data_IF_162393565259
#
_entry.id   IF_162393565259
#
_cell.length_a   1.000
_cell.length_b   1.000
_cell.length_c   1.000
_cell.angle_alpha   90.00
_cell.angle_beta   90.00
_cell.angle_gamma   90.00
#
_symmetry.space_group_name_H-M   'P 1'
#
loop_
_entity.id
_entity.type
_entity.pdbx_description
1 polymer ?
#
# COMPACT_ATOMS: atom_id res chain seq x y z
N UNK A 1 26.41 -24.51 36.62
CA UNK A 1 24.90 -23.74 36.71
C UNK A 1 25.66 -22.12 37.19
N UNK A 2 25.73 -20.98 36.43
CA UNK A 2 26.05 -19.88 36.62
C UNK A 2 24.98 -19.02 37.26
N UNK A 3 24.49 -18.36 38.66
CA UNK A 3 23.07 -17.90 39.13
C UNK A 3 23.02 -16.65 38.93
N UNK A 4 24.43 -16.03 38.96
CA UNK A 4 24.22 -14.22 38.99
C UNK A 4 25.54 -14.00 38.32
N UNK A 5 25.35 -12.95 37.57
CA UNK A 5 26.13 -11.76 36.43
C UNK A 5 26.96 -11.24 37.57
N UNK A 6 26.92 -10.98 38.68
CA UNK A 6 27.73 -10.49 39.81
C UNK A 6 29.14 -11.30 39.84
N UNK A 7 28.91 -12.66 39.61
CA UNK A 7 30.14 -13.16 40.18
C UNK A 7 31.24 -13.31 38.87
N UNK A 8 30.70 -13.15 37.55
CA UNK A 8 31.57 -12.95 36.68
C UNK A 8 32.49 -11.47 36.09
N UNK A 9 32.50 -10.54 37.27
CA UNK A 9 32.89 -9.20 37.01
C UNK A 9 34.56 -8.97 37.44
N UNK A 10 34.80 -9.93 38.45
CA UNK A 10 36.70 -10.40 38.63
C UNK A 10 37.18 -11.50 37.91
N UNK A 11 36.78 -11.57 36.73
CA UNK A 11 37.34 -12.77 35.53
C UNK A 11 38.32 -11.56 34.33
N UNK A 12 38.53 -10.76 34.22
CA UNK A 12 38.97 -9.43 33.85
C UNK A 12 38.15 -8.99 32.45
N UNK A 13 38.79 -7.61 32.16
CA UNK A 13 38.48 -6.06 31.57
C UNK A 13 37.04 -6.88 30.26
N UNK A 14 37.53 -7.75 29.49
CA UNK A 14 36.58 -8.50 28.18
C UNK A 14 35.23 -8.76 29.23
N UNK A 15 35.87 -9.72 30.36
CA UNK A 15 34.32 -10.06 31.17
C UNK A 15 33.56 -9.05 31.90
N UNK A 16 34.28 -7.91 31.90
CA UNK A 16 33.72 -6.78 33.15
C UNK A 16 32.87 -6.47 31.58
N UNK A 17 33.20 -5.71 30.42
CA UNK A 17 32.77 -5.21 29.26
C UNK A 17 31.45 -5.57 28.87
N UNK A 18 31.97 -6.92 28.46
CA UNK A 18 30.74 -8.10 28.35
C UNK A 18 28.99 -7.57 29.26
N UNK A 19 29.25 -7.48 30.96
CA UNK A 19 28.61 -7.59 31.32
C UNK A 19 28.18 -6.40 31.72
N UNK A 20 28.72 -5.01 31.36
CA UNK A 20 28.25 -3.57 31.63
C UNK A 20 27.79 -3.16 29.94
N UNK A 21 27.92 -4.05 29.02
CA UNK A 21 27.42 -3.85 27.88
C UNK A 21 28.50 -2.61 26.66
N UNK A 22 29.35 -2.09 27.56
CA UNK A 22 30.12 -1.06 27.02
C UNK A 22 30.70 -0.94 26.03
N UNK A 23 30.67 -2.43 25.18
CA UNK A 23 31.66 -2.20 24.11
C UNK A 23 29.55 -2.01 22.81
N UNK A 24 29.07 -2.29 23.55
CA UNK A 24 27.49 -1.71 22.89
C UNK A 24 27.02 -0.68 22.58
N UNK A 25 27.64 0.39 23.55
CA UNK A 25 27.49 1.80 23.86
C UNK A 25 28.48 2.75 23.16
N UNK A 26 30.00 2.23 23.40
CA UNK A 26 30.82 2.78 22.13
C UNK A 26 30.52 2.61 20.94
N UNK A 27 29.79 1.12 20.56
CA UNK A 27 29.75 1.20 19.09
C UNK A 27 28.74 2.03 18.85
N UNK A 28 27.03 2.42 19.70
CA UNK A 28 26.38 3.24 19.68
C UNK A 28 26.38 4.40 19.00
N UNK A 29 27.15 5.16 20.02
CA UNK A 29 27.99 6.34 19.76
C UNK A 29 28.98 6.95 18.32
N UNK A 30 29.68 5.46 18.05
CA UNK A 30 30.73 5.43 17.09
C UNK A 30 29.61 5.77 15.39
N UNK A 31 28.30 4.93 16.25
CA UNK A 31 27.31 4.50 14.68
C UNK A 31 26.48 6.18 14.48
N UNK A 32 26.44 6.38 15.54
CA UNK A 32 25.42 8.00 15.17
C UNK A 32 26.46 9.03 14.94
N UNK A 33 28.20 9.24 15.26
CA UNK A 33 28.79 9.80 14.58
C UNK A 33 28.97 9.65 12.93
N UNK A 34 28.77 8.37 12.51
CA UNK A 34 29.14 7.63 11.49
C UNK A 34 27.69 8.12 10.60
N UNK A 35 26.32 8.19 11.13
CA UNK A 35 25.15 8.05 10.85
C UNK A 35 25.37 9.90 9.96
N UNK A 36 25.86 10.88 10.98
CA UNK A 36 25.65 12.04 10.58
C UNK A 36 26.63 12.26 8.95
N UNK A 37 27.78 11.63 9.43
CA UNK A 37 28.64 11.78 8.34
C UNK A 37 28.28 11.00 6.75
N UNK A 38 27.61 10.49 7.20
CA UNK A 38 27.25 9.57 5.88
C UNK A 38 25.18 10.39 5.38
N UNK A 39 25.05 11.10 6.13
CA UNK A 39 24.33 12.10 5.84
C UNK A 39 24.59 13.22 4.76
N UNK A 40 25.81 13.68 5.71
CA UNK A 40 26.34 14.60 4.88
C UNK A 40 27.04 14.56 3.63
N UNK A 41 27.78 13.03 3.77
CA UNK A 41 27.94 12.51 1.97
C UNK A 41 27.10 12.49 1.36
N UNK A 42 26.04 12.05 1.20
CA UNK A 42 24.75 11.82 0.54
C UNK A 42 24.28 13.11 0.23
N UNK A 43 24.23 14.45 0.71
CA UNK A 43 23.93 15.53 0.64
C UNK A 43 24.71 16.10 0.09
N UNK A 44 25.90 16.26 0.03
CA UNK A 44 27.36 17.13 -0.52
C UNK A 44 27.49 16.14 -1.98
N UNK A 45 27.97 17.80 -2.68
CA UNK A 45 28.33 17.45 -4.40
C UNK A 45 29.93 17.40 -3.69
N UNK A 46 30.42 16.49 -4.18
CA UNK A 46 32.13 16.15 -4.33
C UNK A 46 32.84 15.81 -5.41
N UNK A 47 33.39 16.83 -5.89
CA UNK A 47 34.42 16.63 -6.99
C UNK A 47 35.52 15.61 -6.64
N UNK A 48 35.98 15.26 -5.68
CA UNK A 48 37.03 14.23 -5.42
C UNK A 48 36.42 14.22 -3.87
N UNK A 49 36.09 12.58 -3.48
CA UNK A 49 36.17 11.83 -2.46
C UNK A 49 37.24 11.41 -2.06
N UNK A 50 37.76 11.20 -1.07
CA UNK A 50 39.29 10.70 -0.26
C UNK A 50 38.81 10.14 1.19
N UNK A 51 38.97 8.29 1.13
CA UNK A 51 38.81 7.77 2.53
C UNK A 51 37.24 6.48 1.74
N UNK A 52 37.27 6.17 2.79
CA UNK A 52 36.02 5.05 2.98
C UNK A 52 34.67 5.74 3.32
N UNK A 53 33.77 5.36 2.54
CA UNK A 53 32.13 5.85 2.83
C UNK A 53 31.79 5.81 4.30
N UNK A 54 31.13 6.80 5.09
CA UNK A 54 30.61 6.56 6.28
C UNK A 54 29.68 5.54 6.63
N UNK A 55 28.72 5.30 5.37
CA UNK A 55 27.99 3.99 5.36
C UNK A 55 28.56 2.81 5.32
N UNK A 56 29.97 3.00 4.61
CA UNK A 56 30.18 1.61 4.45
C UNK A 56 31.25 1.05 5.75
N UNK A 57 32.21 2.47 6.35
CA UNK A 57 32.65 1.81 7.51
C UNK A 57 31.49 1.62 8.66
N UNK A 58 29.95 1.91 8.69
CA UNK A 58 29.05 1.66 9.60
C UNK A 58 28.95 -0.05 9.48
N UNK A 59 28.89 -0.53 7.81
CA UNK A 59 28.44 -1.53 7.71
C UNK A 59 29.53 -2.58 8.11
N UNK A 60 30.86 -2.34 8.19
CA UNK A 60 31.97 -3.32 8.82
C UNK A 60 31.74 -3.22 10.34
N UNK A 61 31.43 -2.39 10.92
CA UNK A 61 32.03 -2.33 12.32
C UNK A 61 30.54 -3.35 12.74
N UNK A 62 29.81 -3.01 12.48
CA UNK A 62 28.10 -3.87 12.78
C UNK A 62 28.39 -5.52 12.47
N UNK A 63 28.80 -5.56 10.74
CA UNK A 63 29.52 -6.96 10.86
C UNK A 63 29.96 -7.58 12.21
N UNK A 64 31.33 -6.81 12.65
CA UNK A 64 32.40 -7.45 13.50
C UNK A 64 31.90 -7.41 14.46
N UNK A 65 30.67 -6.61 14.69
CA UNK A 65 30.11 -6.81 16.39
C UNK A 65 29.03 -8.21 16.59
N UNK A 66 28.60 -8.32 15.07
CA UNK A 66 27.47 -9.50 15.05
C UNK A 66 28.19 -10.34 15.09
N UNK A 67 29.82 -10.83 14.54
CA UNK A 67 29.90 -11.76 14.49
C UNK A 67 30.80 -11.98 16.12
N UNK A 68 31.26 -10.73 16.47
CA UNK A 68 31.24 -10.70 18.11
C UNK A 68 30.62 -11.34 18.57
N UNK A 69 29.48 -10.94 18.78
CA UNK A 69 28.06 -11.70 19.28
C UNK A 69 27.87 -13.24 18.97
N UNK A 70 27.72 -13.58 18.02
CA UNK A 70 27.66 -15.40 17.15
C UNK A 70 29.17 -15.87 17.60
N UNK A 71 30.37 -15.40 17.88
CA UNK A 71 31.21 -16.34 17.63
C UNK A 71 31.68 -16.35 19.44
N UNK A 72 30.84 -15.69 19.97
CA UNK A 72 31.41 -15.58 21.43
C UNK A 72 30.27 -16.52 22.52
N UNK A 73 28.93 -16.79 21.30
CA UNK A 73 27.55 -17.38 22.02
C UNK A 73 26.98 -16.50 22.71
N UNK A 74 26.94 -15.16 22.39
CA UNK A 74 26.32 -13.94 23.13
C UNK A 74 25.01 -13.68 22.94
N UNK A 75 23.89 -14.34 23.69
CA UNK A 75 22.40 -14.46 23.46
C UNK A 75 22.05 -12.80 23.95
N UNK A 76 22.63 -12.13 23.39
CA UNK A 76 22.09 -10.64 24.11
C UNK A 76 21.01 -9.97 22.96
N UNK A 77 20.96 -10.73 21.93
CA UNK A 77 19.79 -10.04 20.72
C UNK A 77 18.23 -9.91 21.37
N UNK A 78 18.11 -9.92 22.69
CA UNK A 78 16.90 -9.22 23.09
C UNK A 78 17.01 -8.30 24.07
N UNK A 79 18.12 -7.81 24.32
CA UNK A 79 18.65 -6.36 25.13
C UNK A 79 18.22 -5.29 23.92
N UNK A 80 17.54 -4.56 24.28
CA UNK A 80 17.25 -3.50 23.83
C UNK A 80 18.13 -2.31 23.34
N UNK A 81 19.39 -2.28 23.95
CA UNK A 81 20.52 -1.43 23.65
C UNK A 81 20.92 -1.98 22.36
N UNK A 82 21.00 -3.45 22.90
CA UNK A 82 21.80 -3.75 21.21
C UNK A 82 21.13 -3.53 19.89
N UNK A 83 19.89 -4.11 20.29
CA UNK A 83 18.88 -3.56 19.05
C UNK A 83 18.93 -2.39 19.04
N UNK A 84 18.98 -1.46 19.15
CA UNK A 84 19.03 -0.33 19.25
C UNK A 84 20.23 0.62 18.19
N UNK A 85 21.70 -0.30 18.59
CA UNK A 85 22.71 -0.25 17.61
C UNK A 85 22.41 -1.01 16.34
N UNK A 86 21.56 -1.96 16.37
CA UNK A 86 21.62 -2.54 14.85
C UNK A 86 20.49 -1.76 13.91
N UNK A 87 19.32 -1.43 14.43
CA UNK A 87 18.19 -0.11 13.98
C UNK A 87 18.87 0.72 13.72
N UNK A 88 19.56 1.79 14.85
CA UNK A 88 20.48 2.95 14.05
C UNK A 88 21.35 3.27 13.01
N UNK A 89 21.89 1.70 12.81
CA UNK A 89 22.62 1.47 11.72
C UNK A 89 21.66 1.30 10.43
N UNK A 90 20.59 0.13 10.30
CA UNK A 90 19.49 -0.23 9.70
C UNK A 90 19.18 1.73 8.92
N UNK A 91 18.70 2.42 9.63
CA UNK A 91 18.22 3.88 9.36
C UNK A 91 19.18 4.62 8.47
N UNK A 92 20.85 4.34 9.21
CA UNK A 92 21.81 4.71 8.37
C UNK A 92 21.79 4.17 7.00
N UNK A 93 21.64 3.32 6.86
CA UNK A 93 22.09 2.70 5.31
C UNK A 93 21.29 2.83 4.49
N UNK A 94 19.55 2.69 4.70
CA UNK A 94 18.50 3.01 4.26
C UNK A 94 18.54 4.45 3.97
N UNK A 95 18.98 5.48 4.56
CA UNK A 95 18.94 6.94 4.21
C UNK A 95 19.91 6.83 3.05
N UNK A 96 21.04 6.23 3.53
CA UNK A 96 22.00 6.24 2.49
C UNK A 96 22.10 5.73 0.54
N UNK A 97 21.08 4.52 0.76
CA UNK A 97 20.48 3.81 -0.08
C UNK A 97 19.32 4.82 -0.87
N UNK A 98 18.34 5.29 -0.26
CA UNK A 98 17.49 6.32 -0.46
C UNK A 98 18.30 7.36 -1.19
N UNK A 99 19.35 7.96 -0.54
CA UNK A 99 19.73 9.19 -1.62
C UNK A 99 19.46 9.40 -3.18
N UNK A 100 19.06 10.50 -3.46
CA UNK A 100 19.23 10.82 -4.72
C UNK A 100 20.72 10.74 -5.59
N UNK A 101 20.54 10.83 -6.26
CA UNK A 101 21.86 10.82 -7.06
C UNK A 101 22.20 12.48 -7.57
N UNK A 102 22.90 13.40 -6.81
CA UNK A 102 23.49 14.70 -7.10
C UNK A 102 23.90 14.91 -7.83
N UNK A 103 23.88 15.69 -8.86
CA UNK A 103 25.07 15.94 -10.46
C UNK A 103 25.20 17.60 -10.25
N UNK A 104 26.14 17.97 -10.79
CA UNK A 104 26.61 19.15 -11.34
C UNK A 104 27.12 19.08 -12.44
N UNK A 105 26.54 19.56 -13.48
CA UNK A 105 27.09 19.38 -15.10
C UNK A 105 27.55 20.62 -15.57
N UNK A 106 27.84 21.25 -14.70
CA UNK A 106 28.84 22.28 -15.55
C UNK A 106 29.94 22.16 -15.89
N UNK A 107 30.59 21.32 -15.48
CA UNK A 107 32.18 21.16 -16.03
C UNK A 107 31.69 19.63 -16.44
N UNK A 108 32.13 19.49 -17.89
CA UNK A 108 32.06 17.89 -18.34
C UNK A 108 33.15 17.03 -18.61
N UNK A 109 34.35 17.77 -17.58
CA UNK A 109 35.72 17.22 -17.54
C UNK A 109 35.49 16.74 -16.41
N UNK A 110 35.07 17.04 -15.09
CA UNK A 110 34.56 16.50 -13.47
C UNK A 110 33.47 15.91 -13.34
N UNK A 111 33.60 15.00 -13.18
CA UNK A 111 32.51 13.81 -12.68
C UNK A 111 31.84 14.22 -11.03
N UNK A 112 31.38 15.16 -10.75
CA UNK A 112 30.85 15.68 -9.95
C UNK A 112 29.48 14.88 -9.43
N UNK A 113 29.52 14.43 -7.81
CA UNK A 113 28.41 13.50 -7.25
C UNK A 113 28.28 13.52 -6.07
N UNK A 114 27.69 13.09 -5.30
CA UNK A 114 27.14 12.96 -4.09
C UNK A 114 27.71 11.66 -3.71
N UNK A 115 28.02 11.01 -2.29
CA UNK A 115 28.56 10.05 -1.69
C UNK A 115 27.76 9.05 -1.07
N UNK A 116 27.00 8.15 -1.85
CA UNK A 116 25.85 7.23 -0.93
C UNK A 116 26.11 5.97 -1.66
N UNK A 117 25.37 5.32 -0.59
CA UNK A 117 25.52 3.52 -1.14
C UNK A 117 24.16 3.60 -2.29
N UNK A 118 24.62 2.64 -3.34
CA UNK A 118 24.02 1.80 -4.55
C UNK A 118 23.04 1.06 -4.07
N UNK A 119 23.41 0.16 -2.69
CA UNK A 119 23.10 -1.68 -2.99
C UNK A 119 22.21 -1.29 -1.40
N UNK A 120 21.68 -2.65 -1.27
CA UNK A 120 21.82 -3.06 0.21
C UNK A 120 22.64 -4.75 0.10
N UNK A 121 23.16 -4.84 0.87
CA UNK A 121 23.78 -6.19 1.06
C UNK A 121 23.22 -7.50 1.90
N UNK A 122 23.44 -8.33 1.96
CA UNK A 122 23.17 -9.44 3.22
C UNK A 122 22.99 -9.25 4.48
N UNK A 123 24.11 -8.50 5.01
CA UNK A 123 24.02 -7.85 6.37
C UNK A 123 22.52 -6.82 6.69
N UNK A 124 22.42 -5.95 5.77
CA UNK A 124 21.58 -4.98 5.87
C UNK A 124 20.09 -5.57 5.94
N UNK A 125 19.77 -6.76 4.90
CA UNK A 125 18.76 -7.24 4.71
C UNK A 125 18.64 -8.49 6.27
N UNK A 126 19.49 -9.06 6.93
CA UNK A 126 19.32 -9.82 7.71
C UNK A 126 19.43 -8.54 8.68
N UNK A 127 19.49 -7.76 9.20
CA UNK A 127 19.30 -6.86 10.19
C UNK A 127 17.53 -6.75 10.09
N UNK A 128 17.15 -6.13 9.02
CA UNK A 128 15.78 -5.51 9.20
C UNK A 128 14.76 -6.56 8.93
N UNK A 129 14.92 -7.60 8.59
CA UNK A 129 14.48 -9.10 8.70
C UNK A 129 14.56 -9.17 10.39
N UNK A 130 15.59 -9.24 11.25
CA UNK A 130 16.32 -9.53 12.44
C UNK A 130 15.33 -9.17 13.77
N UNK A 131 15.03 -7.55 13.31
CA UNK A 131 15.29 -6.32 14.19
C UNK A 131 13.71 -5.49 14.47
N UNK A 132 13.21 -5.66 13.22
CA UNK A 132 12.12 -4.78 12.56
C UNK A 132 11.04 -5.58 12.35
N UNK A 133 9.73 -5.25 12.64
CA UNK A 133 8.09 -5.45 12.82
C UNK A 133 7.89 -5.07 11.45
N UNK A 134 7.10 -5.85 10.62
CA UNK A 134 6.52 -5.61 9.15
C UNK A 134 5.81 -4.27 9.32
N UNK A 135 5.59 -3.64 10.19
CA UNK A 135 5.19 -2.01 10.28
C UNK A 135 6.15 -1.25 10.28
N UNK A 136 7.00 -1.59 10.73
CA UNK A 136 8.26 -0.88 10.93
C UNK A 136 9.24 -0.74 10.18
N UNK A 137 9.07 -1.86 9.70
CA UNK A 137 9.93 -2.02 7.93
C UNK A 137 9.16 -0.80 6.83
N UNK A 138 7.78 -1.21 7.13
CA UNK A 138 7.02 -0.07 6.38
C UNK A 138 7.47 1.38 7.06
N UNK A 139 7.45 1.57 7.60
CA UNK A 139 7.73 3.12 8.29
C UNK A 139 9.11 3.52 7.70
N UNK A 140 10.01 2.42 8.20
CA UNK A 140 11.01 2.70 7.48
C UNK A 140 11.81 3.24 6.22
N UNK A 141 11.13 2.54 5.75
CA UNK A 141 11.19 2.74 3.68
C UNK A 141 10.26 3.92 3.21
N UNK A 142 8.88 4.39 3.87
CA UNK A 142 8.05 4.97 3.54
C UNK A 142 8.88 6.73 4.57
N UNK A 143 9.42 6.60 5.05
CA UNK A 143 10.35 7.92 5.87
C UNK A 143 11.41 8.09 4.93
N UNK A 144 12.21 7.09 4.07
CA UNK A 144 13.31 7.43 3.22
C UNK A 144 13.08 7.69 1.86
N UNK A 145 11.54 7.56 1.00
CA UNK A 145 11.29 7.52 0.02
C UNK A 145 12.17 7.56 -1.32
N UNK A 146 12.92 7.12 -1.36
CA UNK A 146 13.51 6.70 -3.19
C UNK A 146 12.78 6.74 -4.03
N UNK A 147 13.09 7.21 -4.97
CA UNK A 147 12.30 7.11 -6.41
C UNK A 147 13.10 5.90 -7.31
N UNK A 148 12.38 4.99 -7.04
CA UNK A 148 11.69 3.52 -8.04
C UNK A 148 12.10 2.81 -6.86
N UNK A 149 12.88 1.64 -7.16
CA UNK A 149 13.15 0.37 -6.26
C UNK A 149 14.39 0.51 -5.08
N UNK A 150 14.35 0.00 -4.70
CA UNK A 150 15.58 -0.59 -3.94
C UNK A 150 16.44 -1.56 -4.38
N UNK A 151 17.79 -1.54 -5.01
CA UNK A 151 19.29 -2.37 -5.56
C UNK A 151 19.23 -3.45 -4.23
N UNK A 152 19.67 -4.67 -4.50
CA UNK A 152 20.27 -5.42 -4.13
C UNK A 152 21.86 -5.42 -4.36
N UNK A 153 23.05 -5.98 -3.71
CA UNK A 153 23.99 -6.81 -4.22
C UNK A 153 23.95 -8.10 -4.74
N UNK A 154 25.10 -8.42 -5.18
CA UNK A 154 24.83 -9.70 -5.33
C UNK A 154 24.47 -10.91 -4.11
N UNK A 155 25.87 -10.35 -2.90
CA UNK A 155 25.39 -11.10 -1.84
C UNK A 155 23.58 -10.71 -0.81
N UNK A 156 23.68 -10.12 -1.18
CA UNK A 156 21.83 -9.64 -0.86
C UNK A 156 21.16 -10.24 -1.34
N UNK A 157 21.29 -10.49 -2.50
CA UNK A 157 20.05 -11.58 -3.82
C UNK A 157 21.04 -12.93 -3.38
N UNK A 158 21.38 -13.45 -2.96
CA UNK A 158 22.62 -15.03 -2.35
C UNK A 158 21.83 -14.74 -0.89
N UNK A 159 21.75 -14.08 -0.28
CA UNK A 159 20.81 -14.32 0.98
C UNK A 159 19.44 -14.71 0.75
N UNK A 160 18.45 -13.76 0.56
CA UNK A 160 17.47 -13.44 0.43
C UNK A 160 16.65 -15.00 -0.40
N UNK A 161 17.66 -15.90 -1.61
CA UNK A 161 17.82 -17.15 -2.15
C UNK A 161 18.12 -18.09 -1.44
N UNK A 162 18.49 -17.54 -0.28
CA UNK A 162 19.19 -18.97 0.70
C UNK A 162 18.05 -18.79 1.97
N UNK A 163 17.41 -17.73 2.15
CA UNK A 163 16.64 -17.83 3.59
C UNK A 163 15.28 -17.93 3.39
N UNK A 164 14.92 -17.44 2.29
CA UNK A 164 13.53 -17.58 1.68
C UNK A 164 13.01 -19.27 1.68
N UNK A 165 13.61 -19.93 1.27
CA UNK A 165 12.99 -21.52 1.32
C UNK A 165 13.23 -22.28 2.48
N UNK A 166 14.28 -21.15 3.11
CA UNK A 166 13.92 -22.19 4.86
C UNK A 166 12.79 -21.53 5.64
N UNK A 167 12.62 -20.25 5.44
CA UNK A 167 11.28 -19.49 6.08
C UNK A 167 9.73 -20.42 5.94
N UNK A 168 10.21 -20.19 4.01
CA UNK A 168 9.07 -21.04 3.66
C UNK A 168 8.79 -22.91 4.18
N UNK A 169 10.23 -23.41 4.02
CA UNK A 169 9.69 -24.96 4.49
C UNK A 169 9.93 -25.41 6.01
N UNK A 170 9.77 -24.17 6.88
CA UNK A 170 10.29 -24.50 8.31
C UNK A 170 8.74 -25.35 8.80
N UNK A 171 8.87 -26.61 9.14
CA UNK A 171 7.96 -27.09 9.89
C UNK A 171 7.53 -26.72 11.50
N UNK A 172 7.96 -25.87 11.78
CA UNK A 172 8.05 -24.82 13.25
C UNK A 172 6.92 -24.09 12.85
N UNK A 173 5.52 -24.82 13.15
CA UNK A 173 4.48 -23.77 12.59
C UNK A 173 4.17 -22.60 13.65
N UNK A 174 5.27 -21.73 14.28
CA UNK A 174 5.14 -20.62 15.27
C UNK A 174 5.03 -19.59 14.36
N UNK A 175 4.12 -19.04 15.21
CA UNK A 175 4.21 -17.53 15.46
C UNK A 175 5.59 -16.49 14.84
N UNK A 176 6.77 -17.09 15.13
CA UNK A 176 8.07 -16.38 14.43
C UNK A 176 8.18 -16.68 13.38
N UNK A 177 8.39 -17.96 12.78
CA UNK A 177 8.46 -17.95 11.21
C UNK A 177 6.97 -17.39 10.26
N UNK A 178 5.85 -17.27 10.99
CA UNK A 178 5.19 -16.73 10.13
C UNK A 178 5.09 -15.08 10.07
N UNK A 179 5.65 -14.69 11.33
CA UNK A 179 6.08 -13.22 11.16
C UNK A 179 6.94 -12.64 10.64
N UNK A 180 8.78 -13.82 10.15
CA UNK A 180 9.39 -13.80 9.43
C UNK A 180 8.97 -13.38 7.75
N UNK A 181 8.01 -14.48 7.50
CA UNK A 181 7.27 -14.18 5.90
C UNK A 181 6.56 -13.13 6.07
N UNK A 182 5.88 -12.29 6.96
CA UNK A 182 5.30 -11.40 6.62
C UNK A 182 6.25 -10.06 6.91
N UNK A 183 7.57 -9.98 7.64
CA UNK A 183 8.63 -9.24 7.56
C UNK A 183 9.02 -9.04 5.39
N UNK A 184 9.50 -10.74 5.00
CA UNK A 184 9.97 -10.39 3.58
C UNK A 184 9.08 -9.84 2.98
N UNK A 185 7.79 -10.15 3.14
CA UNK A 185 6.87 -9.86 2.30
C UNK A 185 6.65 -7.68 2.61
N UNK A 186 6.89 -7.16 3.54
CA UNK A 186 6.95 -5.57 3.83
C UNK A 186 8.43 -5.33 3.08
N UNK A 187 9.63 -5.86 2.92
CA UNK A 187 10.92 -5.86 2.63
C UNK A 187 10.39 -6.31 0.92
N UNK A 188 9.95 -6.86 0.53
CA UNK A 188 9.46 -7.15 -0.99
C UNK A 188 8.81 -6.36 -1.54
N UNK A 189 7.99 -5.45 -0.69
CA UNK A 189 7.31 -3.88 -1.06
C UNK A 189 8.27 -3.32 -1.55
N UNK A 190 9.68 -2.79 -1.61
CA UNK A 190 10.69 -1.52 -2.27
C UNK A 190 11.65 -2.46 -2.73
N UNK A 191 12.02 -3.24 -2.50
CA UNK A 191 13.02 -3.79 -3.41
C UNK A 191 12.80 -4.14 -5.01
N UNK A 192 14.16 -4.62 -5.85
CA UNK A 192 14.08 -4.84 -7.24
C UNK A 192 14.42 -6.32 -6.70
N UNK A 193 13.23 -6.78 -7.19
CA UNK A 193 13.03 -8.31 -7.10
C UNK A 193 13.59 -9.56 -8.27
N UNK A 194 13.70 -10.41 -7.96
CA UNK A 194 14.02 -11.01 -9.19
C UNK A 194 13.11 -12.14 -9.44
N UNK A 195 12.90 -12.93 -10.36
CA UNK A 195 11.93 -13.75 -10.57
C UNK A 195 11.78 -14.83 -9.53
N UNK A 196 12.98 -15.59 -9.29
CA UNK A 196 12.75 -16.53 -8.34
C UNK A 196 12.33 -16.57 -6.66
N UNK A 197 12.58 -15.31 -6.33
CA UNK A 197 12.66 -14.43 -5.17
C UNK A 197 10.94 -14.37 -5.17
N UNK A 198 10.00 -13.68 -6.11
CA UNK A 198 8.55 -13.77 -5.96
C UNK A 198 7.99 -14.72 -6.33
N UNK A 199 8.32 -15.33 -7.04
CA UNK A 199 7.64 -16.74 -6.88
C UNK A 199 7.77 -17.49 -5.82
N UNK A 200 8.40 -17.73 -5.14
CA UNK A 200 8.76 -18.55 -3.80
C UNK A 200 7.68 -17.71 -2.84
N UNK A 201 7.92 -16.59 -3.10
CA UNK A 201 6.71 -15.64 -1.99
C UNK A 201 5.32 -15.66 -2.04
N UNK A 202 4.98 -15.37 -3.41
CA UNK A 202 3.46 -15.61 -4.01
C UNK A 202 2.98 -17.36 -3.80
N UNK A 203 4.51 -18.36 -3.70
CA UNK A 203 3.18 -19.34 -3.69
C UNK A 203 3.41 -20.21 -2.68
N UNK A 204 3.32 -19.34 -1.51
CA UNK A 204 3.31 -20.04 0.01
C UNK A 204 1.79 -19.12 0.05
N UNK A 205 1.67 -17.61 -0.60
CA UNK A 205 0.68 -16.70 0.66
C UNK A 205 -0.65 -17.39 0.95
N UNK A 206 -1.24 -18.08 -0.33
CA UNK A 206 -2.88 -18.39 -0.17
C UNK A 206 -2.63 -19.43 1.61
N UNK A 207 -1.60 -20.03 2.08
CA UNK A 207 -1.60 -20.99 3.09
C UNK A 207 -0.88 -19.74 4.20
N UNK A 208 -0.69 -18.66 4.33
CA UNK A 208 -0.39 -18.31 5.12
C UNK A 208 -1.11 -16.86 5.37
N UNK A 209 -1.90 -16.20 4.48
CA UNK A 209 -3.15 -15.65 4.62
C UNK A 209 -4.25 -16.27 5.58
N UNK A 210 -4.68 -15.61 6.91
CA UNK A 210 -5.63 -15.55 7.77
C UNK A 210 -6.77 -14.75 7.75
N UNK A 211 -7.55 -14.80 7.94
CA UNK A 211 -8.17 -13.32 9.11
C UNK A 211 -7.28 -12.45 9.63
N UNK A 212 -6.71 -13.10 10.43
CA UNK A 212 -5.56 -12.33 11.57
C UNK A 212 -4.33 -11.66 10.58
N UNK A 213 -3.98 -12.19 9.78
CA UNK A 213 -2.82 -11.78 8.96
C UNK A 213 -3.39 -10.83 7.93
N UNK A 214 -4.45 -10.99 7.38
CA UNK A 214 -4.66 -10.77 6.75
C UNK A 214 -4.74 -8.82 7.09
N UNK A 215 -5.40 -8.81 8.36
CA UNK A 215 -6.14 -7.20 8.92
C UNK A 215 -4.46 -7.00 8.81
N UNK A 216 -3.89 -7.26 9.69
CA UNK A 216 -2.64 -6.89 10.51
C UNK A 216 -1.57 -6.68 9.14
N UNK A 217 -0.84 -7.34 7.90
CA UNK A 217 -0.38 -7.75 6.88
C UNK A 217 -0.65 -6.62 5.72
N UNK A 218 -2.20 -6.01 5.60
CA UNK A 218 -3.03 -5.55 4.52
C UNK A 218 -1.99 -4.65 3.17
N UNK A 219 -1.54 -4.09 4.48
CA UNK A 219 -0.40 -2.69 3.60
C UNK A 219 0.74 -2.95 3.10
N UNK A 220 1.59 -4.54 3.90
CA UNK A 220 2.45 -5.25 3.18
C UNK A 220 1.89 -5.87 2.20
N UNK A 221 1.17 -6.09 2.19
CA UNK A 221 0.87 -7.47 1.06
C UNK A 221 0.30 -6.42 -0.12
N UNK A 222 -0.32 -5.04 -0.19
CA UNK A 222 -0.17 -4.55 -1.27
C UNK A 222 0.76 -3.76 -1.82
N UNK A 223 1.75 -3.27 -0.86
CA UNK A 223 3.36 -2.52 -1.54
C UNK A 223 3.65 -3.90 -2.36
N UNK A 224 3.86 -4.80 -1.48
CA UNK A 224 4.64 -5.83 -2.04
C UNK A 224 3.76 -6.66 -3.01
N UNK A 225 2.57 -6.61 -3.96
CA UNK A 225 1.69 -6.91 -5.23
C UNK A 225 1.73 -5.65 -5.92
N UNK A 226 1.95 -4.43 -5.34
CA UNK A 226 1.67 -3.52 -6.49
C UNK A 226 3.46 -3.16 -6.99
N UNK A 227 4.42 -3.35 -6.08
CA UNK A 227 5.81 -3.86 -6.12
C UNK A 227 6.08 -4.35 -7.57
N UNK A 228 5.19 -5.93 -7.00
CA UNK A 228 5.26 -7.13 -8.28
C UNK A 228 4.97 -6.54 -9.75
N UNK A 229 3.92 -5.62 -9.78
CA UNK A 229 3.00 -5.41 -10.76
C UNK A 229 3.48 -4.49 -11.67
N UNK A 230 4.80 -3.30 -10.63
CA UNK A 230 4.98 -2.15 -11.39
C UNK A 230 6.73 -2.55 -11.73
N UNK A 231 6.86 -3.95 -11.37
CA UNK A 231 8.22 -4.68 -11.91
C UNK A 231 7.70 -4.92 -13.49
N UNK A 232 6.70 -5.37 -13.60
CA UNK A 232 6.17 -6.80 -14.81
C UNK A 232 6.21 -7.53 -14.51
N UNK A 233 6.62 -8.54 -13.15
CA UNK A 233 6.80 -9.72 -12.94
C UNK A 233 6.22 -11.04 -13.26
N UNK A 234 4.75 -10.47 -13.64
CA UNK A 234 3.79 -11.81 -13.88
C UNK A 234 3.31 -12.00 -14.79
N UNK A 235 3.51 -13.27 -14.99
CA UNK A 235 3.26 -13.38 -16.67
C UNK A 235 2.05 -14.55 -16.52
N UNK A 236 1.22 -15.50 -17.47
CA UNK A 236 0.16 -16.04 -17.23
C UNK A 236 1.06 -17.44 -16.29
N UNK A 237 2.00 -17.68 -16.22
CA UNK A 237 2.45 -18.60 -14.87
C UNK A 237 2.34 -18.63 -13.90
N UNK A 238 2.77 -16.91 -13.33
CA UNK A 238 2.39 -17.09 -12.05
C UNK A 238 0.93 -16.64 -11.70
N UNK A 239 -0.24 -16.34 -12.79
CA UNK A 239 -1.40 -15.95 -12.45
C UNK A 239 -2.55 -16.74 -12.33
N UNK A 240 -1.95 -18.23 -11.71
CA UNK A 240 -2.54 -18.84 -11.40
C UNK A 240 -2.20 -18.77 -9.40
N UNK A 241 -1.28 -18.81 -8.82
CA UNK A 241 -1.02 -18.39 -7.43
C UNK A 241 -1.64 -17.32 -7.51
N UNK A 242 -1.83 -16.30 -8.10
CA UNK A 242 -2.49 -14.85 -7.58
C UNK A 242 -4.09 -15.00 -7.42
N UNK A 243 -4.16 -15.91 -8.69
CA UNK A 243 -5.85 -16.32 -8.54
C UNK A 243 -5.89 -17.36 -7.38
N UNK A 244 -5.46 -17.71 -7.20
CA UNK A 244 -5.74 -18.66 -5.44
C UNK A 244 -5.25 -17.82 -4.53
N UNK A 245 -4.68 -16.85 -4.51
CA UNK A 245 -4.30 -15.75 -3.68
C UNK A 245 -5.73 -14.79 -3.56
N UNK A 246 -6.40 -14.41 -4.67
CA UNK A 246 -7.56 -13.70 -4.35
C UNK A 246 -9.10 -14.89 -4.22
N UNK A 247 -8.94 -16.03 -4.53
CA UNK A 247 -9.76 -16.73 -3.88
C UNK A 247 -9.61 -17.35 -2.08
N UNK A 248 -9.02 -17.22 -1.82
CA UNK A 248 -8.09 -17.35 -0.27
C UNK A 248 -8.83 -16.04 -0.13
N UNK A 249 -8.68 -14.98 -0.07
CA UNK A 249 -9.00 -13.95 0.79
C UNK A 249 -10.66 -13.61 0.21
N UNK A 250 -11.48 -14.03 -0.79
CA UNK A 250 -12.93 -13.76 -0.65
C UNK A 250 -13.24 -14.61 -0.28
N UNK A 251 -12.65 -15.85 0.07
CA UNK A 251 -13.46 -17.10 0.95
C UNK A 251 -13.26 -16.82 2.41
N UNK A 252 -12.25 -16.04 2.55
CA UNK A 252 -12.14 -15.12 4.08
C UNK A 252 -12.97 -13.91 4.43
N UNK A 253 -13.23 -13.34 3.21
CA UNK A 253 -14.05 -11.63 3.00
C UNK A 253 -15.36 -12.43 3.71
N UNK A 254 -15.78 -13.94 3.22
CA UNK A 254 -17.20 -14.17 3.42
C UNK A 254 -17.50 -14.21 4.79
N UNK A 255 -16.46 -13.97 6.13
CA UNK A 255 -17.15 -14.07 7.25
C UNK A 255 -16.68 -12.21 7.85
N UNK A 256 -16.39 -11.63 7.22
CA UNK A 256 -15.77 -9.92 7.76
C UNK A 256 -16.18 -9.14 7.25
N UNK A 257 -17.03 -8.02 7.46
CA UNK A 257 -17.09 -6.34 6.79
C UNK A 257 -16.44 -6.49 5.85
N UNK A 258 -17.13 -6.17 4.30
CA UNK A 258 -16.66 -5.89 3.34
C UNK A 258 -15.68 -5.00 2.61
N UNK A 259 -15.63 -3.66 3.80
CA UNK A 259 -14.61 -2.91 3.58
C UNK A 259 -13.30 -3.06 3.50
N UNK A 260 -12.96 -4.09 4.21
CA UNK A 260 -11.37 -3.98 4.53
C UNK A 260 -10.34 -4.95 3.15
N UNK A 261 -11.12 -5.30 1.77
CA UNK A 261 -10.12 -5.90 1.59
C UNK A 261 -10.61 -5.30 0.04
N UNK A 262 -11.32 -4.72 0.05
CA UNK A 262 -11.81 -4.24 -2.20
C UNK A 262 -10.82 -3.66 -2.31
N UNK A 263 -9.73 -2.79 -2.03
CA UNK A 263 -8.49 -2.33 -2.51
C UNK A 263 -7.89 -3.65 -2.83
N UNK A 264 -7.20 -4.47 -2.14
CA UNK A 264 -6.34 -5.68 -2.49
C UNK A 264 -7.28 -6.27 -3.75
N UNK A 265 -8.89 -7.16 -3.16
CA UNK A 265 -9.11 -7.63 -4.20
C UNK A 265 -9.22 -7.04 -6.04
N UNK A 266 -9.11 -5.62 -6.25
CA UNK A 266 -9.10 -4.91 -7.17
C UNK A 266 -7.73 -4.86 -7.53
N UNK A 267 -6.94 -5.00 -6.99
CA UNK A 267 -5.12 -5.08 -7.10
C UNK A 267 -4.83 -6.32 -7.83
N UNK A 268 -5.18 -7.58 -7.09
CA UNK A 268 -5.00 -8.80 -7.42
C UNK A 268 -6.27 -8.83 -9.06
N UNK A 269 -7.40 -8.35 -9.09
CA UNK A 269 -7.79 -8.27 -10.71
C UNK A 269 -7.10 -7.75 -11.68
N UNK A 270 -6.83 -6.46 -11.29
CA UNK A 270 -5.95 -6.08 -11.93
C UNK A 270 -4.36 -6.37 -12.46
N UNK A 271 -4.06 -7.06 -12.04
CA UNK A 271 -3.04 -7.53 -12.14
C UNK A 271 -3.35 -9.09 -13.35
N UNK A 272 -4.15 -9.42 -12.37
CA UNK A 272 -4.78 -10.70 -13.43
C UNK A 272 -5.28 -10.35 -15.02
N UNK A 273 -5.70 -9.09 -14.75
CA UNK A 273 -5.99 -8.58 -16.17
C UNK A 273 -4.96 -8.18 -17.20
N UNK A 274 -4.14 -7.79 -16.22
CA UNK A 274 -2.93 -7.35 -17.25
C UNK A 274 -1.90 -8.43 -17.90
N UNK A 275 -2.29 -9.60 -17.49
CA UNK A 275 -2.10 -10.82 -18.03
C UNK A 275 -3.21 -11.77 -18.73
N UNK A 276 -4.18 -11.09 -19.23
CA UNK A 276 -5.23 -11.79 -19.39
C UNK A 276 -5.93 -13.00 -19.36
N UNK A 277 -6.40 -12.59 -17.73
CA UNK A 277 -6.82 -13.45 -16.86
C UNK A 277 -7.75 -12.74 -16.36
N UNK A 278 -9.76 -12.90 -16.96
CA UNK A 278 -10.61 -12.67 -16.15
C UNK A 278 -10.94 -14.05 -14.94
N UNK A 279 -11.65 -12.75 -13.88
CA UNK A 279 -12.42 -13.69 -13.04
C UNK A 279 -13.04 -15.02 -13.58
N UNK A 280 -12.96 -15.95 -13.20
CA UNK A 280 -14.16 -17.03 -13.24
C UNK A 280 -14.08 -18.48 -12.32
N UNK A 281 -14.99 -17.96 -11.26
CA UNK A 281 -15.11 -18.88 -10.24
C UNK A 281 -16.44 -18.91 -9.95
N UNK A 282 -17.28 -19.99 -10.28
CA UNK A 282 -18.98 -20.05 -10.49
C UNK A 282 -19.07 -20.46 -9.07
N UNK A 283 -18.53 -21.27 -8.51
CA UNK A 283 -19.07 -21.79 -7.30
C UNK A 283 -18.61 -20.33 -5.92
N UNK A 284 -17.20 -19.91 -5.92
CA UNK A 284 -17.42 -18.55 -5.44
C UNK A 284 -18.68 -17.43 -5.44
N UNK A 285 -19.00 -17.26 -7.19
CA UNK A 285 -20.11 -16.66 -7.25
C UNK A 285 -21.25 -16.99 -6.63
N UNK A 286 -21.93 -18.22 -6.44
CA UNK A 286 -22.57 -18.41 -6.08
C UNK A 286 -22.57 -18.93 -4.68
N UNK A 287 -21.67 -18.87 -4.28
CA UNK A 287 -21.33 -18.37 -2.66
C UNK A 287 -21.75 -17.02 -2.19
N UNK A 288 -21.78 -16.30 -2.93
CA UNK A 288 -21.65 -14.50 -2.50
C UNK A 288 -23.37 -14.41 -2.70
N UNK A 289 -23.74 -15.02 -3.88
CA UNK A 289 -24.96 -14.48 -4.13
C UNK A 289 -26.25 -15.25 -3.03
N UNK A 290 -25.60 -16.60 -2.45
CA UNK A 290 -26.37 -16.91 -1.46
C UNK A 290 -26.88 -16.24 -0.51
N UNK A 291 -25.14 -15.14 -0.31
CA UNK A 291 -24.88 -14.93 1.77
C UNK A 291 -25.16 -13.04 1.25
N UNK A 292 -26.17 -13.11 0.06
CA UNK A 292 -26.01 -11.66 0.10
C UNK A 292 -24.80 -10.86 -0.21
N UNK A 293 -23.64 -10.72 -0.52
CA UNK A 293 -22.88 -10.24 -0.73
C UNK A 293 -22.69 -9.37 -2.23
N UNK A 294 -23.42 -8.75 -2.20
CA UNK A 294 -23.59 -7.41 -3.26
C UNK A 294 -22.64 -6.90 -3.43
N UNK A 295 -21.85 -6.35 -2.77
CA UNK A 295 -20.70 -5.06 -3.30
C UNK A 295 -19.70 -5.85 -3.89
N UNK A 296 -19.13 -7.12 -2.85
CA UNK A 296 -18.10 -7.36 -3.97
C UNK A 296 -18.55 -8.11 -5.04
N UNK A 297 -19.72 -8.65 -5.32
CA UNK A 297 -20.38 -8.84 -6.73
C UNK A 297 -20.27 -8.23 -7.68
N UNK A 298 -20.68 -6.87 -7.42
CA UNK A 298 -20.15 -5.23 -8.21
C UNK A 298 -18.58 -5.35 -8.61
N UNK A 299 -18.28 -5.57 -7.47
CA UNK A 299 -16.43 -5.49 -8.02
C UNK A 299 -16.09 -6.18 -8.49
N UNK A 300 -16.68 -7.93 -8.23
CA UNK A 300 -16.22 -8.67 -9.58
C UNK A 300 -16.49 -8.75 -10.77
N UNK A 301 -17.42 -7.38 -11.23
CA UNK A 301 -18.55 -7.54 -12.49
C UNK A 301 -17.19 -7.19 -13.49
N UNK A 302 -16.82 -5.81 -13.06
CA UNK A 302 -15.85 -5.59 -14.41
C UNK A 302 -14.89 -6.69 -14.69
N UNK A 303 -13.74 -7.07 -14.02
CA UNK A 303 -12.80 -8.53 -13.95
C UNK A 303 -13.20 -9.83 -14.07
N UNK A 304 -14.49 -10.18 -14.39
CA UNK A 304 -15.49 -11.21 -14.65
C UNK A 304 -15.79 -11.69 -16.36
N UNK A 305 -15.67 -13.15 -16.44
CA UNK A 305 -16.08 -13.23 -17.92
C UNK A 305 -17.32 -13.09 -18.18
N UNK A 306 -17.81 -13.02 -19.62
CA UNK A 306 -19.08 -12.59 -20.25
C UNK A 306 -19.88 -13.60 -19.34
N UNK A 307 -19.63 -15.08 -19.06
CA UNK A 307 -20.56 -15.86 -18.42
C UNK A 307 -20.85 -15.45 -17.00
N UNK A 308 -20.12 -15.24 -16.44
CA UNK A 308 -19.86 -14.73 -14.97
C UNK A 308 -20.80 -13.40 -14.42
N UNK A 309 -20.40 -12.45 -15.79
CA UNK A 309 -21.29 -11.34 -15.84
C UNK A 309 -22.61 -11.73 -16.03
N UNK A 310 -22.83 -12.65 -17.16
CA UNK A 310 -24.65 -12.88 -16.91
C UNK A 310 -25.21 -13.49 -15.51
N UNK A 311 -24.30 -14.44 -15.07
CA UNK A 311 -25.00 -14.89 -13.75
C UNK A 311 -25.04 -13.76 -12.84
N UNK A 312 -24.54 -12.73 -12.54
CA UNK A 312 -24.63 -11.59 -11.71
C UNK A 312 -25.62 -11.03 -12.32
N UNK A 313 -25.86 -10.41 -13.76
CA UNK A 313 -27.06 -9.96 -14.10
C UNK A 313 -28.33 -10.80 -13.67
N UNK A 314 -28.19 -11.53 -13.82
CA UNK A 314 -29.44 -12.44 -13.64
C UNK A 314 -29.98 -12.23 -12.12
N UNK A 315 -28.70 -11.99 -11.26
CA UNK A 315 -29.28 -12.01 -10.11
C UNK A 315 -29.68 -10.49 -9.59
N UNK A 316 -29.63 -10.11 -10.43
CA UNK A 316 -29.90 -8.57 -9.61
C UNK A 316 -31.08 -8.03 -10.39
N UNK A 317 -31.25 -9.11 -11.35
CA UNK A 317 -32.63 -9.18 -12.21
C UNK A 317 -33.84 -9.04 -11.55
N UNK A 318 -33.44 -10.40 -10.49
CA UNK A 318 -34.25 -11.32 -9.89
C UNK A 318 -34.76 -10.66 -8.52
N UNK A 319 -33.27 -10.24 -8.09
CA UNK A 319 -33.36 -9.65 -6.63
C UNK A 319 -34.62 -8.73 -6.27
N UNK A 320 -35.12 -8.96 -5.17
CA UNK A 320 -35.91 -8.49 -4.33
C UNK A 320 -35.58 -7.73 -3.03
N UNK A 321 -35.78 -6.06 -3.02
CA UNK A 321 -35.29 -5.44 -1.79
C UNK A 321 -36.08 -5.11 -0.72
N UNK A 322 -35.60 -4.97 0.38
CA UNK A 322 -36.57 -5.05 1.65
C UNK A 322 -37.36 -3.99 1.87
N UNK A 323 -36.71 -2.66 1.39
CA UNK A 323 -37.23 -1.38 1.02
C UNK A 323 -37.18 -0.70 -0.12
N UNK A 324 -38.05 0.76 -0.79
CA UNK A 324 -37.66 1.05 -1.39
C UNK A 324 -36.11 1.75 -1.41
N UNK A 325 -35.98 2.46 -0.47
CA UNK A 325 -34.70 2.84 -0.54
C UNK A 325 -33.28 2.52 -0.37
N UNK A 326 -33.36 1.15 -0.13
CA UNK A 326 -32.45 -0.02 -0.11
C UNK A 326 -32.38 -0.56 -1.66
N UNK A 327 -33.69 -0.38 -2.47
CA UNK A 327 -34.12 -0.66 -3.93
C UNK A 327 -33.04 0.81 -4.56
N UNK A 328 -33.49 1.57 -4.35
CA UNK A 328 -32.68 2.85 -5.03
C UNK A 328 -31.36 3.03 -4.88
N UNK A 329 -30.72 2.70 -3.75
CA UNK A 329 -29.25 2.90 -3.35
C UNK A 329 -29.00 2.15 -4.53
N UNK A 330 -29.35 0.58 -4.38
CA UNK A 330 -28.56 -0.61 -5.40
C UNK A 330 -28.79 0.00 -6.90
N UNK A 331 -29.61 0.38 -6.94
CA UNK A 331 -30.27 0.47 -8.86
C UNK A 331 -29.45 1.76 -9.28
N UNK A 332 -29.08 2.62 -8.42
CA UNK A 332 -27.52 3.71 -8.55
C UNK A 332 -26.57 2.63 -8.57
N UNK A 333 -26.09 2.18 -7.70
CA UNK A 333 -24.62 1.37 -7.76
C UNK A 333 -24.19 0.06 -8.98
N UNK A 334 -25.58 -0.29 -9.08
CA UNK A 334 -25.98 -1.09 -10.39
C UNK A 334 -25.58 -0.64 -11.66
N UNK A 335 -26.15 0.78 -12.16
CA UNK A 335 -25.78 1.38 -13.19
C UNK A 335 -24.48 1.89 -13.24
N UNK A 336 -23.85 2.50 -11.81
CA UNK A 336 -22.70 2.45 -11.84
C UNK A 336 -21.43 2.05 -12.37
N UNK A 337 -21.85 0.31 -12.25
CA UNK A 337 -20.89 -0.41 -12.35
C UNK A 337 -21.22 -1.35 -13.50
N UNK A 338 -22.19 -0.24 -14.08
CA UNK A 338 -22.61 -1.25 -15.91
C UNK A 338 -23.33 -2.33 -15.90
N UNK A 339 -23.57 -2.44 -14.71
CA UNK A 339 -24.69 -4.23 -14.38
C UNK A 339 -26.10 -4.77 -14.84
N UNK A 340 -26.66 -3.27 -14.57
CA UNK A 340 -28.19 -2.93 -15.39
C UNK A 340 -28.03 -1.27 -15.57
N UNK A 341 -28.72 -1.31 -16.33
CA UNK A 341 -28.78 0.17 -16.82
C UNK A 341 -30.12 1.11 -16.19
N UNK A 342 -29.71 2.32 -16.13
CA UNK A 342 -30.92 3.06 -15.08
C UNK A 342 -31.99 3.33 -15.42
N UNK A 343 -33.17 3.31 -15.40
CA UNK A 343 -34.38 3.04 -15.93
C UNK A 343 -35.03 4.28 -15.28
N UNK A 344 -35.80 5.21 -16.63
CA UNK A 344 -36.64 6.55 -16.24
C UNK A 344 -37.52 6.18 -15.05
N UNK A 345 -38.26 5.14 -14.49
CA UNK A 345 -38.93 4.87 -13.73
C UNK A 345 -38.10 4.98 -12.24
N UNK A 346 -37.40 4.58 -12.45
CA UNK A 346 -36.54 4.30 -10.97
C UNK A 346 -35.99 6.05 -10.90
N UNK A 347 -35.41 6.28 -11.66
CA UNK A 347 -35.18 7.81 -11.78
C UNK A 347 -35.72 8.76 -11.27
N UNK A 348 -37.00 8.43 -11.60
CA UNK A 348 -38.46 9.68 -11.49
C UNK A 348 -38.71 9.33 -9.93
N UNK A 349 -39.05 7.86 -9.47
CA UNK A 349 -38.80 7.63 -8.11
C UNK A 349 -37.73 8.23 -7.11
N UNK A 350 -36.85 8.23 -7.62
CA UNK A 350 -35.55 9.19 -6.83
C UNK A 350 -35.98 10.59 -6.42
N UNK A 351 -36.14 10.72 -8.02
CA UNK A 351 -36.05 12.25 -8.32
C UNK A 351 -37.75 12.66 -6.77
N UNK A 352 -38.61 12.45 -6.87
CA UNK A 352 -40.00 12.94 -6.48
C UNK A 352 -39.82 12.28 -4.58
N UNK A 353 -39.02 11.31 -4.58
CA UNK A 353 -38.53 10.72 -3.02
C UNK A 353 -37.49 12.46 -2.65
N UNK A 354 -36.82 12.78 -2.96
CA UNK A 354 -35.36 14.00 -2.53
C UNK A 354 -36.44 15.39 -2.70
N UNK A 355 -37.56 15.65 -3.74
CA UNK A 355 -38.83 16.26 -3.36
C UNK A 355 -39.84 16.56 -2.46
N UNK A 356 -39.99 15.30 -2.17
CA UNK A 356 -41.23 15.10 -0.94
C UNK A 356 -40.27 15.45 0.53
N UNK A 357 -39.31 14.86 0.56
CA UNK A 357 -38.50 15.18 1.73
C UNK A 357 -37.72 16.76 2.01
N UNK A 358 -37.75 17.07 0.75
CA UNK A 358 -37.72 18.84 0.67
C UNK A 358 -36.47 19.85 1.45
N UNK A 359 -35.33 18.59 1.91
CA UNK A 359 -34.35 19.07 2.96
C UNK A 359 -32.90 18.50 1.98
N UNK A 360 -31.96 19.91 2.31
CA UNK A 360 -30.42 19.75 1.55
C UNK A 360 -29.76 18.47 2.36
N UNK A 361 -29.01 18.29 1.69
CA UNK A 361 -27.91 17.27 2.40
C UNK A 361 -27.10 18.15 3.52
N UNK A 362 -26.72 19.16 3.59
CA UNK A 362 -26.30 19.40 5.07
C UNK A 362 -27.33 19.86 6.12
N UNK A 363 -28.38 19.88 5.86
CA UNK A 363 -29.14 20.05 6.77
C UNK A 363 -29.91 18.60 7.59
N UNK A 364 -29.00 18.01 6.92
CA UNK A 364 -29.53 16.37 7.57
C UNK A 364 -28.09 15.93 8.56
N UNK A 365 -28.56 15.75 10.03
CA UNK A 365 -27.88 15.43 10.64
C UNK A 365 -27.59 13.94 11.23
N UNK A 366 -28.40 13.33 10.46
CA UNK A 366 -28.50 11.77 10.51
C UNK A 366 -27.77 10.99 10.17
N UNK A 367 -26.59 9.89 10.36
CA UNK A 367 -26.22 9.15 9.30
C UNK A 367 -26.75 7.18 9.58
N UNK A 368 -27.15 7.08 8.52
CA UNK A 368 -26.77 7.54 6.98
C UNK A 368 -27.70 8.46 6.97
N UNK A 369 -27.05 9.63 5.81
CA UNK A 369 -27.60 10.80 5.60
C UNK A 369 -28.09 10.08 3.86
N UNK A 370 -29.29 9.61 3.98
CA UNK A 370 -29.82 8.93 2.47
C UNK A 370 -29.74 10.06 1.13
N UNK A 371 -30.26 11.34 1.55
CA UNK A 371 -30.60 12.91 0.79
C UNK A 371 -28.87 12.77 0.14
N UNK A 372 -27.72 12.32 0.85
CA UNK A 372 -26.30 12.64 0.39
C UNK A 372 -26.07 11.62 -0.75
N UNK A 373 -26.92 10.40 0.18
CA UNK A 373 -25.94 8.46 -1.04
C UNK A 373 -26.83 8.70 -2.05
N UNK A 374 -28.18 9.28 -2.15
CA UNK A 374 -29.31 9.35 -3.36
C UNK A 374 -28.62 10.51 -4.64
N UNK A 375 -28.00 11.80 -3.75
CA UNK A 375 -28.05 12.30 -4.76
C UNK A 375 -26.18 12.50 -5.34
N UNK A 376 -25.79 12.30 -4.39
CA UNK A 376 -23.89 11.45 -4.75
C UNK A 376 -24.44 10.32 -6.24
N UNK A 377 -25.06 9.42 -5.79
CA UNK A 377 -25.15 8.47 -7.07
C UNK A 377 -25.71 8.80 -8.45
N UNK A 378 -26.75 10.01 -7.83
CA UNK A 378 -27.39 10.56 -9.70
C UNK A 378 -26.05 11.48 -10.17
N UNK A 379 -25.34 12.11 -9.24
CA UNK A 379 -24.49 13.14 -9.93
C UNK A 379 -23.09 12.35 -10.12
N UNK A 380 -22.84 10.68 -9.75
CA UNK A 380 -21.68 10.34 -10.79
C UNK A 380 -22.88 9.54 -11.54
N UNK A 381 -24.36 9.13 -12.13
CA UNK A 381 -24.22 8.73 -13.08
C UNK A 381 -24.74 9.80 -14.20
N UNK A 382 -24.83 10.83 -14.28
CA UNK A 382 -25.06 12.52 -14.50
C UNK A 382 -23.89 12.13 -15.45
N UNK A 383 -22.54 12.49 -14.71
CA UNK A 383 -21.11 12.42 -15.00
C UNK A 383 -20.85 11.23 -15.96
N UNK A 384 -21.39 9.98 -15.42
CA UNK A 384 -21.32 9.04 -16.80
C UNK A 384 -22.06 8.59 -17.77
N UNK A 385 -23.04 9.92 -18.03
CA UNK A 385 -24.13 9.91 -18.84
C UNK A 385 -25.02 8.82 -19.43
N UNK A 386 -25.43 8.32 -17.88
CA UNK A 386 -26.42 7.39 -17.37
C UNK A 386 -27.40 7.75 -17.17
N UNK A 387 -28.03 8.87 -16.85
CA UNK A 387 -29.12 9.39 -16.63
C UNK A 387 -29.82 9.83 -18.14
N UNK A 388 -31.17 9.50 -17.19
CA UNK A 388 -32.50 9.76 -18.33
C UNK A 388 -32.96 11.09 -18.87
N UNK A 389 -33.31 12.00 -17.48
CA UNK A 389 -33.85 13.39 -18.00
C UNK A 389 -32.27 14.12 -16.92
N UNK A 390 -31.39 14.66 -18.16
CA UNK A 390 -30.37 15.37 -17.43
C UNK A 390 -30.68 16.83 -16.80
N UNK A 391 -32.17 17.41 -17.61
CA UNK A 391 -32.22 18.58 -16.85
C UNK A 391 -32.80 18.70 -15.57
N UNK A 392 -34.11 17.57 -15.11
CA UNK A 392 -34.47 17.26 -14.02
C UNK A 392 -33.39 16.93 -12.51
N UNK A 393 -32.22 15.97 -12.83
CA UNK A 393 -31.63 15.64 -12.17
C UNK A 393 -30.78 16.58 -11.76
N UNK A 394 -29.99 17.51 -12.90
CA UNK A 394 -29.15 18.60 -12.77
C UNK A 394 -29.87 19.33 -11.66
N UNK A 395 -31.11 19.98 -11.55
CA UNK A 395 -32.32 20.79 -10.85
C UNK A 395 -32.54 19.68 -9.19
N UNK A 396 -32.56 18.97 -9.47
CA UNK A 396 -32.36 18.03 -7.92
C UNK A 396 -30.76 18.43 -7.08
N UNK A 397 -29.68 18.48 -8.23
CA UNK A 397 -28.78 18.45 -7.81
C UNK A 397 -28.12 19.79 -7.06
N UNK A 398 -28.70 20.75 -7.88
CA UNK A 398 -28.53 22.05 -7.55
C UNK A 398 -29.21 22.35 -6.21
N UNK A 399 -30.42 21.82 -6.13
CA UNK A 399 -31.30 22.33 -4.92
C UNK A 399 -31.10 21.77 -3.63
N UNK A 400 -30.45 20.27 -4.07
CA UNK A 400 -30.62 19.22 -2.46
C UNK A 400 -29.31 18.52 -2.14
N UNK A 401 -28.19 18.89 -3.32
CA UNK A 401 -26.84 17.75 -3.03
C UNK A 401 -25.79 18.68 -2.36
N UNK A 402 -24.85 18.03 -1.44
CA UNK A 402 -24.14 18.65 -1.11
C UNK A 402 -22.41 19.60 -2.22
N UNK A 403 -21.88 20.48 -1.60
CA UNK A 403 -21.01 20.82 -2.26
C UNK A 403 -20.53 20.36 -3.27
N UNK A 404 -19.49 19.02 -2.99
CA UNK A 404 -19.17 18.56 -3.56
C UNK A 404 -19.67 17.67 -4.52
N UNK A 405 -21.11 17.19 -4.47
CA UNK A 405 -21.60 16.71 -5.69
C UNK A 405 -21.87 17.53 -6.78
N UNK A 406 -22.47 19.28 -6.81
CA UNK A 406 -22.56 20.03 -7.13
C UNK A 406 -21.49 20.23 -8.20
N UNK A 407 -20.24 20.40 -7.51
CA UNK A 407 -18.64 20.49 -7.78
C UNK A 407 -18.59 19.05 -9.28
N UNK A 408 -18.67 18.02 -8.52
CA UNK A 408 -18.44 17.08 -9.88
C UNK A 408 -19.25 16.49 -10.52
N UNK A 409 -20.58 17.40 -10.80
CA UNK A 409 -21.31 17.40 -11.90
C UNK A 409 -20.77 18.66 -13.18
N UNK A 410 -20.35 19.93 -12.20
CA UNK A 410 -19.54 21.18 -13.14
C UNK A 410 -18.08 21.27 -13.33
N UNK A 411 -17.39 20.11 -12.72
CA UNK A 411 -16.18 20.33 -12.27
C UNK A 411 -15.20 21.33 -13.14
N UNK A 412 -16.11 21.40 -14.50
CA UNK A 412 -15.08 22.08 -15.93
C UNK A 412 -14.98 23.42 -15.66
N UNK A 413 -16.46 23.83 -14.95
CA UNK A 413 -16.57 25.28 -14.79
C UNK A 413 -16.72 25.68 -13.33
N UNK A 414 -16.55 24.44 -12.62
CA UNK A 414 -16.18 25.10 -11.17
C UNK A 414 -14.94 26.34 -11.00
N UNK A 415 -15.17 26.86 -9.88
CA UNK A 415 -14.83 27.96 -9.17
C UNK A 415 -13.72 26.84 -8.15
N UNK A 416 -12.41 27.37 -8.56
CA UNK A 416 -11.76 26.41 -7.85
C UNK A 416 -10.96 26.79 -6.37
N UNK A 417 -11.48 27.65 -5.75
CA UNK A 417 -11.48 28.67 -4.69
C UNK A 417 -11.90 28.05 -3.45
N UNK A 418 -13.04 27.39 -3.63
CA UNK A 418 -13.91 26.65 -2.68
C UNK A 418 -13.90 25.43 -2.80
N UNK A 419 -13.00 24.84 -3.80
CA UNK A 419 -12.57 23.26 -3.68
C UNK A 419 -11.75 23.03 -2.42
N UNK A 420 -12.19 21.54 -2.21
CA UNK A 420 -11.63 20.90 -0.87
C UNK A 420 -10.90 19.22 -1.44
N UNK A 421 -9.57 19.46 -1.54
CA UNK A 421 -8.80 18.28 -1.99
C UNK A 421 -9.76 16.93 -1.73
N UNK A 422 -10.18 17.07 0.19
CA UNK A 422 -10.97 16.12 0.70
C UNK A 422 -12.00 15.02 -0.23
N UNK A 423 -12.46 16.11 -0.95
CA UNK A 423 -13.41 15.48 -2.20
C UNK A 423 -13.35 14.68 -2.98
N UNK A 424 -12.03 14.46 -3.07
CA UNK A 424 -11.19 13.45 -4.53
C UNK A 424 -11.04 12.20 -3.65
N UNK A 425 -11.27 11.69 -1.97
CA UNK A 425 -10.77 10.55 -1.62
C UNK A 425 -12.40 9.87 -1.91
N UNK A 426 -13.99 10.80 -2.07
CA UNK A 426 -14.82 9.92 -1.73
C UNK A 426 -15.29 9.75 -3.72
N UNK A 427 -14.73 10.10 -4.41
CA UNK A 427 -14.80 9.87 -6.24
C UNK A 427 -14.54 8.87 -5.88
N UNK A 428 -15.03 7.32 -7.56
CA UNK A 428 -14.51 6.76 -7.76
C UNK A 428 -13.62 6.84 -8.47
N UNK A 429 -12.93 5.37 -8.74
CA UNK A 429 -11.73 5.74 -9.96
C UNK A 429 -12.14 6.03 -11.42
N UNK A 430 -12.96 5.53 -11.95
CA UNK A 430 -13.87 6.05 -12.80
C UNK A 430 -13.66 7.47 -13.23
N UNK A 431 -14.51 8.50 -12.29
CA UNK A 431 -14.88 9.92 -12.23
C UNK A 431 -13.20 10.18 -12.37
N UNK A 432 -12.66 10.16 -11.29
CA UNK A 432 -11.03 10.63 -11.35
C UNK A 432 -10.35 10.23 -12.62
N UNK A 433 -10.09 9.23 -12.96
CA UNK A 433 -9.97 9.79 -14.65
C UNK A 433 -10.41 10.35 -15.43
N UNK A 434 -11.85 10.44 -15.39
CA UNK A 434 -12.80 11.28 -16.58
C UNK A 434 -12.10 12.73 -15.88
N UNK A 435 -11.56 12.86 -14.96
CA UNK A 435 -11.75 14.68 -14.10
C UNK A 435 -10.08 14.91 -14.78
N UNK A 436 -9.39 13.99 -14.29
CA UNK A 436 -7.87 14.35 -14.42
C UNK A 436 -7.53 14.47 -16.17
N UNK A 437 -8.69 14.05 -17.49
CA UNK A 437 -8.41 13.74 -18.73
C UNK A 437 -8.52 15.68 -19.13
N UNK A 438 -9.12 16.35 -18.39
CA UNK A 438 -9.17 17.68 -18.39
C UNK A 438 -7.83 18.34 -18.44
N UNK A 439 -7.43 19.06 -18.87
CA UNK A 439 -5.87 19.71 -18.60
C UNK A 439 -6.14 21.12 -17.86
N UNK A 440 -6.82 21.55 -18.01
CA UNK A 440 -7.23 23.14 -16.66
C UNK A 440 -7.72 22.42 -15.76
N UNK A 441 -8.34 21.38 -15.55
CA UNK A 441 -8.97 21.24 -13.86
C UNK A 441 -7.88 20.63 -13.66
N UNK A 442 -7.15 19.65 -14.52
CA UNK A 442 -6.13 18.81 -13.77
C UNK A 442 -4.75 19.70 -13.13
N UNK A 443 -5.10 20.42 -13.90
CA UNK A 443 -3.75 21.89 -13.30
C UNK A 443 -3.97 22.33 -11.87
N UNK A 444 -5.56 23.01 -11.60
CA UNK A 444 -5.77 23.51 -10.23
C UNK A 444 -5.72 22.50 -9.56
N UNK A 445 -6.14 21.13 -9.42
CA UNK A 445 -6.43 19.92 -8.79
C UNK A 445 -4.70 19.34 -8.05
N UNK A 446 -4.13 19.61 -9.13
CA UNK A 446 -2.27 19.61 -9.07
C UNK A 446 -1.84 20.55 -8.44
N UNK A 447 -2.16 21.87 -8.07
CA UNK A 447 -1.49 22.88 -7.18
C UNK A 447 -2.38 22.90 -5.98
N UNK A 448 -3.60 22.88 -5.89
CA UNK A 448 -4.42 22.50 -4.79
C UNK A 448 -3.94 21.32 -3.96
N UNK A 449 -3.26 19.75 -4.70
CA UNK A 449 -2.66 18.98 -3.86
C UNK A 449 -1.60 19.13 -3.60
N UNK A 450 -0.74 19.73 -4.10
CA UNK A 450 1.04 19.89 -4.17
C UNK A 450 0.90 20.74 -2.99
N UNK A 451 -0.40 22.14 -2.84
CA UNK A 451 -0.04 23.19 -1.84
C UNK A 451 -0.16 22.23 -0.55
N UNK A 452 -1.57 21.25 -0.45
CA UNK A 452 -1.68 20.49 0.71
C UNK A 452 -0.68 19.75 1.27
N UNK A 453 0.14 19.01 0.30
CA UNK A 453 1.43 18.21 0.60
C UNK A 453 2.51 19.29 1.48
N UNK A 454 2.75 20.41 0.73
CA UNK A 454 3.40 21.25 1.56
C UNK A 454 3.24 22.20 3.00
N UNK A 455 1.60 21.82 3.34
CA UNK A 455 1.43 22.05 4.44
C UNK A 455 1.25 20.86 5.66
N UNK A 456 1.64 20.24 5.05
CA UNK A 456 1.41 18.77 5.64
C UNK A 456 0.08 18.18 6.21
N UNK A 457 -0.82 18.85 5.21
CA UNK A 457 -2.01 18.16 5.60
C UNK A 457 -2.74 17.10 4.15
N UNK A 458 -2.02 16.56 3.51
CA UNK A 458 -2.21 15.48 2.75
C UNK A 458 -2.01 13.99 3.04
N UNK A 459 -3.49 12.82 3.39
CA UNK A 459 -3.64 12.12 3.84
C UNK A 459 -2.53 11.00 2.44
N UNK A 460 -2.54 9.32 2.99
CA UNK A 460 -2.30 8.52 2.35
C UNK A 460 -2.86 8.27 0.85
N UNK A 461 -4.38 8.31 1.03
CA UNK A 461 -4.81 8.56 0.01
C UNK A 461 -5.16 9.56 -1.28
N UNK A 462 -5.13 10.66 -0.67
CA UNK A 462 -5.12 12.24 -1.16
C UNK A 462 -3.33 11.82 -2.00
N UNK A 463 -2.79 11.30 -1.54
CA UNK A 463 -0.94 11.12 -2.20
C UNK A 463 -1.52 9.82 -3.33
N UNK A 464 -1.90 9.02 -2.94
CA UNK A 464 -2.37 7.71 -4.06
C UNK A 464 -3.22 8.49 -4.87
N UNK A 465 -3.97 9.35 -4.91
CA UNK A 465 -4.88 10.10 -5.85
C UNK A 465 -4.37 11.00 -6.53
N UNK A 466 -3.41 11.33 -6.05
CA UNK A 466 -2.40 12.48 -6.78
C UNK A 466 -1.49 11.84 -8.15
N UNK A 467 -0.80 10.58 -7.53
CA UNK A 467 0.23 10.27 -8.05
C UNK A 467 -0.23 9.37 -9.47
N UNK A 468 -1.58 8.50 -9.06
CA UNK A 468 -2.44 8.09 -9.91
C UNK A 468 -3.35 8.54 -11.22
N UNK A 469 -3.60 9.76 -10.67
CA UNK A 469 -4.25 10.60 -11.64
C UNK A 469 -4.01 11.82 -11.88
N UNK A 470 -3.07 12.74 -11.16
CA UNK A 470 -2.97 14.22 -11.49
C UNK A 470 -1.52 14.69 -11.33
N UNK A 471 -0.49 13.96 -11.46
CA UNK A 471 0.99 13.80 -11.46
C UNK A 471 1.35 14.55 -12.78
#
# INVERSE_FOLDING_TARGET
MIENISDLKNKGPLVEDICQLNFSYSLFQKLYRLNIEANEEANTIYTLFAGMPAYEISRIEVQDFLNFEINNYLLFDRYQEIVDTYKLYVRTIISSVAAKDVTDTSDPLLPEGNVHSKYLSDIDIFLIIRYFSSTDIEKLFDEHKKDGFINLNDKGMDYLETVIPNIIRSNFKTDFYDDLYWRLIAVGGYLQLNKDIFQKLLAVMPEKITNHSLIINKSSIYKFLNNVRSQKLVNKQESDSLYKILQTIINLDGKIEVENSEKLIYLLNKILLDVNKAYDNTVIIQKCIRRGFDNLLMYLFDFSTKDTKKKIVNYFKDKRYDNELVEYEAKLDLAKYNILDFDIETENNIIKYLETENRQASAVHIRPNKIVILTHGLAILYIQNKICNYKSVLKIIDKYASPKDKWLIKFKDFDYKDFLVSWLTECDRAILKNISMNNKVRHEISNKLIQAYKENRLSPDLEWIYFNYFS
#
